data_IF_647106823955
#
_entry.id   IF_647106823955
#
_cell.length_a   1.000
_cell.length_b   1.000
_cell.length_c   1.000
_cell.angle_alpha   90.00
_cell.angle_beta   90.00
_cell.angle_gamma   90.00
#
_symmetry.space_group_name_H-M   'P 1'
#
loop_
_entity.id
_entity.type
_entity.pdbx_description
1 polymer ?
#
# COMPACT_ATOMS: atom_id res chain seq x y z
N UNK A 1 -5.54 -3.99 -10.15
CA UNK A 1 -6.46 -5.48 -10.14
C UNK A 1 -6.75 -5.55 -8.76
N UNK A 2 -6.46 -5.78 -8.18
CA UNK A 2 -7.17 -5.70 -6.47
C UNK A 2 -7.74 -4.99 -6.51
N UNK A 3 -7.32 -3.74 -6.23
CA UNK A 3 -8.75 -2.56 -5.69
C UNK A 3 -10.04 -2.64 -6.40
N UNK A 4 -9.86 -2.62 -7.58
CA UNK A 4 -10.91 -2.54 -8.35
C UNK A 4 -12.16 -4.23 -8.66
N UNK A 5 -10.96 -5.49 -8.24
CA UNK A 5 -12.00 -6.79 -8.05
C UNK A 5 -12.04 -6.92 -6.27
N UNK A 6 -11.75 -5.75 -5.65
CA UNK A 6 -12.38 -5.91 -4.48
C UNK A 6 -13.74 -5.42 -4.45
N UNK A 7 -13.74 -4.41 -5.35
CA UNK A 7 -14.84 -3.18 -5.55
C UNK A 7 -16.09 -3.97 -5.93
N UNK A 8 -15.64 -4.90 -7.15
CA UNK A 8 -16.68 -5.23 -7.77
C UNK A 8 -17.44 -6.80 -7.00
N UNK A 9 -16.69 -7.50 -6.53
CA UNK A 9 -16.94 -8.31 -5.39
C UNK A 9 -17.81 -7.63 -4.52
N UNK A 10 -17.65 -6.55 -4.19
CA UNK A 10 -17.50 -5.89 -2.43
C UNK A 10 -16.87 -6.60 -1.17
N UNK A 11 -16.01 -6.75 -1.38
CA UNK A 11 -14.49 -7.51 -0.75
C UNK A 11 -14.58 -6.11 0.17
N UNK A 12 -14.86 -5.29 1.43
CA UNK A 12 -13.98 -3.98 1.79
C UNK A 12 -12.20 -4.15 2.11
N UNK A 13 -11.72 -3.42 1.30
CA UNK A 13 -9.57 -3.28 1.65
C UNK A 13 -10.07 -2.36 2.87
N UNK A 14 -10.24 -2.54 3.73
CA UNK A 14 -10.09 -1.63 5.51
C UNK A 14 -8.53 -1.53 5.60
N UNK A 15 -7.78 -2.75 5.79
CA UNK A 15 -6.43 -2.61 6.65
C UNK A 15 -5.30 -3.30 5.83
N UNK A 16 -4.28 -3.68 6.15
CA UNK A 16 -3.01 -4.47 5.42
C UNK A 16 -3.26 -5.70 5.35
N UNK A 17 -3.88 -6.51 6.42
CA UNK A 17 -4.35 -8.22 6.44
C UNK A 17 -5.52 -8.49 4.95
N UNK A 18 -6.21 -7.47 4.96
CA UNK A 18 -7.21 -7.25 3.78
C UNK A 18 -6.62 -7.51 1.94
N UNK A 19 -5.72 -6.27 2.13
CA UNK A 19 -4.73 -6.49 0.65
C UNK A 19 -3.80 -7.50 0.43
N UNK A 20 -3.38 -7.89 1.69
CA UNK A 20 -2.96 -9.48 1.54
C UNK A 20 -3.79 -10.53 1.27
N UNK A 21 -5.01 -10.57 2.11
CA UNK A 21 -5.98 -11.75 1.54
C UNK A 21 -6.31 -11.76 0.11
N UNK A 22 -6.18 -10.53 -0.33
CA UNK A 22 -7.08 -10.07 -1.77
C UNK A 22 -5.94 -10.35 -2.96
N UNK A 23 -4.36 -10.28 -2.30
CA UNK A 23 -3.50 -10.40 -3.26
C UNK A 23 -3.39 -12.36 -3.09
N UNK A 24 -3.66 -13.01 -2.32
CA UNK A 24 -3.24 -14.88 -1.71
C UNK A 24 -4.58 -14.81 -2.93
N UNK A 25 -5.51 -14.35 -2.95
CA UNK A 25 -6.66 -14.78 -3.66
C UNK A 25 -6.71 -14.42 -4.99
N UNK A 26 -6.44 -13.57 -5.52
CA UNK A 26 -6.00 -13.09 -7.04
C UNK A 26 -4.82 -14.01 -7.76
N UNK A 27 -3.93 -14.42 -6.47
CA UNK A 27 -2.75 -15.11 -6.84
C UNK A 27 -3.15 -16.84 -7.48
N UNK A 28 -4.37 -17.45 -6.08
CA UNK A 28 -5.49 -19.01 -6.36
C UNK A 28 -5.91 -18.43 -7.60
N UNK A 29 -6.82 -17.55 -7.74
CA UNK A 29 -7.38 -17.20 -9.05
C UNK A 29 -7.13 -17.19 -10.65
N UNK A 30 -5.95 -16.74 -10.65
CA UNK A 30 -5.26 -16.12 -11.47
C UNK A 30 -5.70 -15.98 -12.77
N UNK A 31 -5.77 -17.83 -13.16
CA UNK A 31 -6.14 -17.93 -14.70
C UNK A 31 -7.81 -17.09 -14.70
N UNK A 32 -8.70 -17.21 -13.80
CA UNK A 32 -9.67 -16.54 -14.34
C UNK A 32 -10.06 -15.01 -14.34
N UNK A 33 -8.87 -14.76 -13.38
CA UNK A 33 -8.95 -13.78 -13.48
C UNK A 33 -8.00 -12.81 -14.16
N UNK A 34 -7.11 -13.15 -14.60
CA UNK A 34 -6.45 -13.70 -16.02
C UNK A 34 -6.87 -12.95 -17.56
N UNK A 35 -7.96 -14.01 -17.52
CA UNK A 35 -9.19 -13.98 -18.74
C UNK A 35 -9.86 -12.48 -18.62
N UNK A 36 -10.31 -11.40 -17.61
CA UNK A 36 -10.61 -10.31 -17.66
C UNK A 36 -10.10 -9.10 -17.31
N UNK A 37 -8.98 -9.21 -16.93
CA UNK A 37 -8.07 -8.33 -16.27
C UNK A 37 -6.88 -8.22 -16.71
N UNK A 38 -6.54 -9.11 -17.60
CA UNK A 38 -4.93 -9.12 -18.04
C UNK A 38 -3.83 -10.20 -17.22
N UNK A 39 -2.86 -10.47 -17.80
CA UNK A 39 -1.65 -11.38 -17.13
C UNK A 39 -1.66 -11.23 -15.35
N UNK A 40 -2.16 -12.40 -14.46
CA UNK A 40 -1.01 -11.86 -13.37
C UNK A 40 -0.90 -12.93 -12.85
N UNK A 41 0.54 -12.38 -12.84
CA UNK A 41 1.98 -13.51 -12.38
C UNK A 41 2.30 -13.50 -11.02
N UNK A 42 1.90 -15.08 -10.88
CA UNK A 42 2.36 -15.30 -9.36
C UNK A 42 3.95 -14.98 -8.85
N UNK A 43 4.93 -14.39 -9.41
CA UNK A 43 6.27 -14.32 -9.26
C UNK A 43 5.71 -12.64 -8.63
N UNK A 44 5.02 -11.78 -9.77
CA UNK A 44 4.59 -10.28 -9.17
C UNK A 44 3.28 -10.31 -7.66
N UNK A 45 2.63 -11.32 -7.74
CA UNK A 45 1.96 -11.00 -6.27
C UNK A 45 2.58 -11.30 -4.97
N UNK A 46 3.78 -12.69 -5.16
CA UNK A 46 4.68 -12.58 -4.59
C UNK A 46 5.65 -11.50 -3.77
N UNK A 47 6.20 -10.77 -4.94
CA UNK A 47 6.71 -9.51 -4.91
C UNK A 47 5.86 -8.46 -3.85
N UNK A 48 4.72 -8.42 -4.51
CA UNK A 48 3.97 -7.27 -3.22
C UNK A 48 3.72 -8.15 -2.13
N UNK A 49 3.62 -8.97 -2.16
CA UNK A 49 3.42 -9.21 -0.27
C UNK A 49 4.73 -9.42 0.26
N UNK A 50 5.86 -9.42 -0.25
CA UNK A 50 7.09 -9.55 0.38
C UNK A 50 7.19 -7.60 0.90
N UNK A 51 6.79 -6.89 -0.21
CA UNK A 51 6.96 -5.76 0.71
C UNK A 51 5.72 -5.27 1.00
N UNK A 52 4.88 -5.76 1.36
CA UNK A 52 4.01 -5.84 2.47
C UNK A 52 4.22 -6.52 4.03
N UNK A 53 5.27 -7.50 3.73
CA UNK A 53 5.52 -7.71 4.75
C UNK A 53 6.52 -6.82 5.48
N UNK A 54 7.39 -6.26 4.80
CA UNK A 54 8.35 -5.15 5.45
C UNK A 54 7.74 -3.94 5.75
N UNK A 55 6.64 -3.90 5.82
CA UNK A 55 5.67 -2.60 6.06
C UNK A 55 5.04 -3.15 7.58
N UNK A 56 4.79 -4.23 7.26
CA UNK A 56 4.08 -4.56 8.58
C UNK A 56 5.01 -5.07 9.72
N UNK A 57 6.02 -5.28 9.11
CA UNK A 57 7.63 -5.68 10.58
C UNK A 57 7.71 -4.18 10.62
N UNK A 58 7.53 -2.92 10.38
CA UNK A 58 8.12 -1.58 10.35
C UNK A 58 6.82 -1.47 11.31
N UNK A 59 5.34 -1.36 11.76
CA UNK A 59 4.26 -1.71 12.23
C UNK A 59 3.26 -1.03 11.55
N UNK A 60 3.20 -1.25 10.23
CA UNK A 60 2.03 -0.35 9.33
C UNK A 60 0.93 -1.05 9.14
N UNK A 61 0.83 -2.26 10.07
CA UNK A 61 -0.80 -3.12 10.69
C UNK A 61 -1.29 -1.93 11.75
N UNK A 62 -0.74 -1.37 12.61
CA UNK A 62 -1.05 -0.36 13.71
C UNK A 62 -1.27 0.92 12.79
N UNK A 63 -0.63 1.35 12.07
CA UNK A 63 -0.57 2.63 11.03
C UNK A 63 -2.05 2.78 10.09
N UNK A 64 -2.04 1.40 9.71
CA UNK A 64 -3.04 1.56 8.28
C UNK A 64 -4.03 0.59 8.87
N UNK A 65 -5.51 1.14 10.12
CA UNK A 65 -6.15 0.12 10.50
C UNK A 65 -7.15 1.30 11.29
N UNK A 66 -8.46 0.68 11.35
CA UNK A 66 -9.56 1.62 11.74
C UNK A 66 -9.74 1.92 13.69
N UNK A 67 -10.27 2.56 14.01
CA UNK A 67 -10.44 4.20 12.68
C UNK A 67 -9.60 4.72 11.81
N UNK A 68 -9.68 4.44 10.61
CA UNK A 68 -8.82 5.57 9.68
C UNK A 68 -8.95 7.07 10.44
N UNK A 69 -7.31 7.89 10.09
CA UNK A 69 -7.44 9.17 10.36
C UNK A 69 -8.29 9.52 9.30
N UNK A 70 -9.34 10.56 10.06
CA UNK A 70 -10.07 11.35 9.23
C UNK A 70 -9.16 13.06 9.24
N UNK A 71 -9.57 13.92 7.76
CA UNK A 71 -8.85 14.41 7.80
C UNK A 71 -9.67 16.04 8.14
N UNK A 72 -10.66 15.85 8.01
CA UNK A 72 -11.69 16.63 8.79
C UNK A 72 -11.23 16.98 10.23
N UNK A 73 -10.95 16.18 10.87
CA UNK A 73 -10.24 16.14 12.63
C UNK A 73 -9.65 16.94 12.38
N UNK A 74 -8.38 17.24 11.61
CA UNK A 74 -7.42 17.71 11.34
C UNK A 74 -7.14 19.20 11.23
N UNK A 75 -8.67 19.51 9.99
CA UNK A 75 -8.99 21.13 9.93
C UNK A 75 -10.01 21.63 10.64
N UNK A 76 -9.99 21.13 12.21
CA UNK A 76 -10.78 21.45 13.18
C UNK A 76 -9.80 23.15 13.24
N UNK A 77 -11.47 23.94 13.42
CA UNK A 77 -11.32 25.19 14.02
C UNK A 77 -11.27 25.60 15.42
N UNK A 78 -10.73 26.24 16.20
CA UNK A 78 -10.95 26.45 17.98
C UNK A 78 -12.01 27.66 18.34
N UNK A 79 -12.55 27.50 19.09
CA UNK A 79 -13.81 28.38 19.06
C UNK A 79 -13.64 30.29 18.91
N UNK A 80 -12.54 30.52 19.38
CA UNK A 80 -11.83 31.70 18.56
C UNK A 80 -11.49 32.07 16.73
N UNK A 81 -11.80 31.02 16.09
CA UNK A 81 -11.37 31.18 14.99
C UNK A 81 -9.59 30.97 14.49
N UNK A 82 -9.34 30.20 15.42
CA UNK A 82 -7.75 30.21 15.02
C UNK A 82 -7.91 28.57 14.56
N UNK A 83 -6.70 28.39 13.60
CA UNK A 83 -6.48 26.34 13.13
C UNK A 83 -5.69 26.19 14.04
N UNK A 84 -6.24 24.78 14.95
CA UNK A 84 -4.91 23.78 14.98
C UNK A 84 -3.81 23.17 14.95
N UNK A 85 -2.99 23.25 15.83
CA UNK A 85 -1.40 22.66 15.45
C UNK A 85 -2.15 21.04 15.75
N UNK A 86 -1.75 20.64 15.20
CA UNK A 86 -1.45 18.93 14.76
C UNK A 86 0.03 18.37 14.86
N UNK A 87 0.11 17.93 16.03
CA UNK A 87 1.40 17.46 15.98
C UNK A 87 1.50 16.25 15.82
N UNK A 88 2.05 15.23 14.63
CA UNK A 88 1.76 13.75 14.06
C UNK A 88 3.73 13.31 15.21
N UNK A 89 3.48 12.49 15.77
CA UNK A 89 4.90 12.59 17.02
C UNK A 89 4.89 11.03 16.04
N UNK A 90 6.09 11.43 15.39
CA UNK A 90 6.51 10.38 14.73
C UNK A 90 8.14 9.67 15.44
N UNK A 91 8.32 9.68 16.57
CA UNK A 91 9.53 9.58 17.36
C UNK A 91 10.31 8.20 17.07
N UNK A 92 8.67 7.26 16.92
CA UNK A 92 9.30 5.70 15.99
C UNK A 92 9.23 5.70 14.95
N UNK A 93 8.38 6.40 14.20
CA UNK A 93 8.53 5.97 12.67
C UNK A 93 9.55 6.56 11.93
N UNK A 94 10.54 7.78 12.27
CA UNK A 94 11.89 8.15 11.64
C UNK A 94 12.47 6.88 11.69
N UNK A 95 12.92 5.65 12.80
CA UNK A 95 13.27 4.51 12.66
C UNK A 95 13.05 3.58 11.21
N UNK A 96 11.83 3.72 10.77
CA UNK A 96 10.56 2.77 9.63
C UNK A 96 10.76 4.18 8.37
N UNK A 97 11.43 4.47 7.41
CA UNK A 97 11.64 5.24 6.56
C UNK A 97 10.54 5.33 5.48
N UNK A 98 10.21 3.80 4.95
CA UNK A 98 9.49 3.43 3.98
C UNK A 98 7.76 3.35 4.83
N UNK A 99 7.45 3.29 5.70
CA UNK A 99 6.39 3.01 6.56
C UNK A 99 6.06 5.04 6.59
N UNK A 100 6.70 5.93 6.74
CA UNK A 100 6.72 6.96 6.96
C UNK A 100 6.47 7.88 5.41
N UNK A 101 6.81 7.53 4.42
CA UNK A 101 6.94 7.74 3.25
C UNK A 101 5.65 7.26 2.66
N UNK A 102 5.33 5.79 2.77
CA UNK A 102 4.14 5.43 2.87
C UNK A 102 2.93 6.20 3.13
N UNK A 103 2.98 6.96 4.46
CA UNK A 103 1.95 7.44 5.10
C UNK A 103 1.57 8.89 4.83
N UNK A 104 2.94 9.61 4.62
CA UNK A 104 2.99 10.58 3.78
C UNK A 104 2.66 10.92 2.33
N UNK A 105 2.82 10.25 1.65
CA UNK A 105 1.71 9.64 0.24
C UNK A 105 0.74 9.52 0.39
N UNK A 106 0.02 8.89 1.54
CA UNK A 106 -1.21 7.99 1.65
C UNK A 106 -2.35 10.09 1.62
N UNK A 107 -1.55 10.74 3.27
CA UNK A 107 -1.99 11.85 3.09
C UNK A 107 -2.16 13.13 2.24
N UNK A 108 -1.50 13.21 1.44
CA UNK A 108 -1.23 13.95 0.42
C UNK A 108 -1.94 13.79 -0.78
N UNK A 109 -2.47 12.31 -0.81
CA UNK A 109 -3.52 11.91 -2.09
C UNK A 109 -4.91 12.09 -1.36
N UNK A 110 -4.67 11.55 -0.01
CA UNK A 110 -5.81 11.95 0.21
C UNK A 110 -6.84 13.17 0.73
N UNK A 111 -5.94 14.27 0.74
CA UNK A 111 -5.90 15.68 0.61
C UNK A 111 -6.39 16.46 -0.73
N UNK A 112 -5.63 15.76 -1.76
CA UNK A 112 -5.90 15.96 -3.17
C UNK A 112 -7.32 15.59 -3.51
N UNK A 113 -7.72 14.30 -2.91
CA UNK A 113 -8.85 13.64 -3.03
C UNK A 113 -10.20 14.13 -2.73
N UNK A 114 -10.04 14.37 -1.35
CA UNK A 114 -10.85 15.16 -0.47
C UNK A 114 -11.78 16.40 -0.45
N UNK A 115 -10.27 17.38 -1.00
CA UNK A 115 -10.58 18.30 -0.79
C UNK A 115 -11.19 18.87 -1.97
N UNK A 116 -12.17 20.11 -1.80
CA UNK A 116 -12.81 20.94 -3.07
C UNK A 116 -11.61 21.86 -3.48
N UNK A 117 -12.02 22.54 -4.95
CA UNK A 117 -10.81 23.05 -5.42
C UNK A 117 -11.75 24.42 -4.57
N UNK A 118 -10.65 25.73 -3.79
CA UNK A 118 -10.65 26.81 -3.42
C UNK A 118 -10.09 27.75 -4.03
N UNK A 119 -9.09 27.87 -5.37
CA UNK A 119 -8.43 28.92 -5.74
C UNK A 119 -7.35 29.15 -4.87
N UNK A 120 -7.53 31.30 -5.25
CA UNK A 120 -6.48 31.72 -4.35
C UNK A 120 -7.23 32.41 -2.91
N UNK A 121 -7.55 31.82 -1.76
CA UNK A 121 -8.08 31.99 -0.37
C UNK A 121 -7.14 32.73 -0.04
N UNK A 122 -7.60 33.65 0.79
CA UNK A 122 -6.38 34.74 2.15
C UNK A 122 -6.10 33.83 3.00
N UNK A 123 -6.57 32.96 3.43
CA UNK A 123 -5.78 31.73 4.05
C UNK A 123 -5.96 30.41 3.66
N UNK A 124 -4.81 29.41 4.01
CA UNK A 124 -4.77 28.25 3.29
C UNK A 124 -5.62 27.37 4.54
N UNK A 125 -6.82 26.68 4.01
CA UNK A 125 -7.30 25.66 4.87
C UNK A 125 -6.27 24.58 5.42
N UNK A 126 -5.27 24.13 5.30
CA UNK A 126 -4.25 23.16 5.67
C UNK A 126 -2.76 23.51 5.34
N UNK A 127 -2.23 23.47 5.93
CA UNK A 127 -0.92 23.66 5.89
C UNK A 127 0.62 22.46 6.56
N UNK A 128 1.23 21.73 5.46
CA UNK A 128 2.00 20.42 5.82
C UNK A 128 3.42 20.91 6.22
N UNK A 129 3.97 20.52 7.14
CA UNK A 129 5.29 20.75 7.60
C UNK A 129 5.76 19.44 7.04
N UNK A 130 6.66 18.81 6.28
CA UNK A 130 7.73 17.33 6.18
C UNK A 130 8.83 17.95 6.76
N UNK A 131 8.71 17.77 8.21
CA UNK A 131 9.99 17.41 9.20
C UNK A 131 11.01 16.42 8.73
N UNK A 132 12.22 16.23 8.21
CA UNK A 132 13.54 15.24 7.43
C UNK A 132 12.97 14.99 6.01
N UNK A 133 12.17 15.93 5.13
CA UNK A 133 11.85 15.89 3.95
C UNK A 133 12.80 14.64 3.15
N UNK A 134 14.27 14.65 3.56
CA UNK A 134 15.21 13.93 2.75
C UNK A 134 14.39 11.71 2.89
N UNK A 135 13.58 11.90 3.85
CA UNK A 135 13.02 10.76 3.85
C UNK A 135 12.00 10.32 2.91
N UNK A 136 11.52 11.65 2.47
CA UNK A 136 10.40 11.32 1.47
C UNK A 136 11.13 10.65 0.21
N UNK A 137 12.47 10.97 0.05
CA UNK A 137 13.12 11.13 -1.32
C UNK A 137 14.37 10.38 -1.82
N UNK A 138 14.97 9.78 -0.46
CA UNK A 138 15.72 8.82 -0.33
C UNK A 138 15.57 7.64 -0.88
N UNK A 139 16.47 6.95 -1.69
CA UNK A 139 16.02 5.86 -2.69
C UNK A 139 14.84 5.70 -3.02
N UNK A 140 13.86 6.92 -2.77
CA UNK A 140 12.40 6.64 -3.70
C UNK A 140 12.34 6.41 -5.22
N UNK A 141 11.57 5.04 -5.55
CA UNK A 141 11.79 5.10 -7.18
C UNK A 141 11.11 6.12 -7.92
N UNK A 142 11.84 6.39 -9.10
CA UNK A 142 11.34 7.61 -9.83
C UNK A 142 9.57 7.91 -9.97
N UNK A 143 8.97 6.77 -9.96
CA UNK A 143 7.38 6.94 -10.08
C UNK A 143 6.59 7.37 -8.84
N UNK A 144 7.24 7.09 -7.28
CA UNK A 144 7.18 7.66 -5.94
C UNK A 144 7.49 9.12 -6.31
N UNK A 145 8.74 10.06 -6.73
CA UNK A 145 8.95 11.43 -6.58
C UNK A 145 8.21 11.92 -7.75
N UNK A 146 7.91 11.60 -8.87
CA UNK A 146 6.98 12.03 -10.33
C UNK A 146 5.42 12.33 -8.96
N UNK A 147 4.95 11.38 -8.70
CA UNK A 147 3.57 11.54 -7.68
C UNK A 147 3.83 11.69 -6.58
N UNK A 148 4.48 12.30 -5.74
CA UNK A 148 4.61 13.74 -4.70
C UNK A 148 4.88 14.98 -5.65
N UNK A 149 5.48 14.73 -6.73
CA UNK A 149 5.61 16.15 -7.26
C UNK A 149 4.12 16.86 -8.37
N UNK A 150 3.77 15.97 -8.77
CA UNK A 150 2.22 16.24 -9.20
C UNK A 150 1.47 16.46 -8.40
N UNK A 151 1.21 15.39 -6.92
CA UNK A 151 0.35 15.88 -6.06
C UNK A 151 0.64 17.32 -4.84
N UNK A 152 1.86 17.66 -4.74
CA UNK A 152 2.28 18.75 -3.97
C UNK A 152 2.02 20.07 -5.15
N UNK A 153 2.11 20.05 -6.52
CA UNK A 153 1.57 21.06 -7.62
C UNK A 153 0.55 21.51 -7.53
N UNK A 154 -0.61 20.14 -7.20
CA UNK A 154 -2.32 20.39 -7.53
C UNK A 154 -2.39 20.47 -6.42
N UNK A 155 -2.16 20.10 -5.13
CA UNK A 155 -2.98 20.67 -4.07
C UNK A 155 -2.94 22.14 -3.39
N UNK A 156 -1.87 22.42 -3.95
CA UNK A 156 -2.34 23.81 -3.76
C UNK A 156 -3.28 24.96 -4.25
N UNK A 157 -3.93 24.58 -5.66
CA UNK A 157 -5.66 24.92 -5.69
C UNK A 157 -6.65 24.54 -4.80
N UNK A 158 -6.24 23.21 -3.95
CA UNK A 158 -7.22 22.78 -2.95
C UNK A 158 -7.18 24.05 -1.69
N UNK A 159 -6.14 25.01 -1.62
CA UNK A 159 -5.94 25.53 -0.69
C UNK A 159 -4.75 25.19 0.44
N UNK A 160 -3.87 24.13 0.22
CA UNK A 160 -3.27 23.45 1.09
C UNK A 160 -1.57 23.82 0.64
N UNK A 161 -1.20 24.25 2.19
CA UNK A 161 0.70 24.65 2.01
C UNK A 161 1.59 23.79 1.85
N UNK A 162 2.35 22.88 1.89
CA UNK A 162 3.66 22.54 1.73
C UNK A 162 4.54 22.85 2.11
N UNK A 163 5.33 22.24 3.09
CA UNK A 163 6.88 23.04 3.64
C UNK A 163 7.96 21.96 3.37
N UNK A 164 9.09 21.86 2.73
CA UNK A 164 9.99 20.80 2.79
C UNK A 164 11.02 21.65 3.96
N UNK A 165 10.87 20.55 5.18
CA UNK A 165 12.42 21.01 6.15
C UNK A 165 13.28 19.87 6.03
N UNK A 166 14.84 20.28 6.02
CA UNK A 166 15.70 19.41 5.61
C UNK A 166 17.03 19.94 5.87
N UNK A 167 17.77 19.44 6.55
CA UNK A 167 19.35 19.98 6.65
C UNK A 167 19.98 20.43 5.40
N UNK A 168 20.07 19.74 4.28
CA UNK A 168 20.09 20.13 3.01
C UNK A 168 19.41 20.22 1.87
N UNK A 169 19.46 21.24 1.22
CA UNK A 169 18.76 21.65 -0.15
C UNK A 169 18.46 20.52 -0.87
N UNK A 170 20.32 19.56 -1.20
CA UNK A 170 19.97 18.83 -2.15
C UNK A 170 19.54 17.29 -1.60
N UNK A 171 19.19 17.41 -0.98
CA UNK A 171 17.91 15.90 -0.31
C UNK A 171 16.60 16.23 -0.53
N UNK A 172 16.10 17.35 -1.23
CA UNK A 172 14.97 17.22 -1.80
C UNK A 172 15.01 17.92 -3.65
N UNK A 173 14.83 16.78 -4.31
CA UNK A 173 14.62 16.96 -6.02
C UNK A 173 14.29 18.46 -6.61
N UNK A 174 15.28 18.86 -8.14
CA UNK A 174 14.87 20.08 -8.30
C UNK A 174 13.50 20.29 -9.24
N UNK A 175 13.28 19.03 -9.29
CA UNK A 175 11.60 19.25 -9.63
C UNK A 175 10.51 19.97 -8.77
N UNK A 176 10.83 19.18 -7.63
CA UNK A 176 10.29 19.91 -5.98
C UNK A 176 10.93 21.54 -6.50
N UNK A 177 11.87 21.11 -5.92
CA UNK A 177 12.68 22.68 -4.95
C UNK A 177 11.92 24.09 -6.41
N UNK A 178 11.95 23.82 -7.80
CA UNK A 178 11.98 24.71 -8.35
C UNK A 178 10.47 24.89 -8.36
N UNK A 179 9.29 23.84 -7.72
CA UNK A 179 7.94 24.52 -7.44
C UNK A 179 8.18 25.25 -6.24
N UNK A 180 9.32 24.81 -5.64
CA UNK A 180 8.67 26.09 -4.21
C UNK A 180 9.17 27.30 -4.00
N UNK A 181 7.77 27.59 -3.72
CA UNK A 181 7.69 29.49 -4.13
C UNK A 181 8.05 30.16 -3.06
N UNK A 182 8.36 29.46 -1.48
CA UNK A 182 9.00 30.68 -0.35
C UNK A 182 9.93 29.81 0.27
N UNK A 183 11.36 30.40 0.54
CA UNK A 183 12.42 29.63 0.59
C UNK A 183 12.92 30.44 2.45
N UNK A 184 13.77 29.84 2.99
CA UNK A 184 14.30 30.03 4.55
C UNK A 184 15.42 29.05 4.59
N UNK A 185 16.59 29.83 4.25
CA UNK A 185 17.45 29.09 4.29
C UNK A 185 17.99 29.41 5.18
N UNK A 186 18.82 29.07 6.21
CA UNK A 186 19.41 29.18 7.55
C UNK A 186 21.27 28.81 6.97
N UNK A 187 22.10 28.98 7.73
CA UNK A 187 23.17 28.61 7.39
C UNK A 187 23.48 27.52 7.10
N UNK A 188 23.97 27.75 5.87
CA UNK A 188 24.96 25.78 5.31
C UNK A 188 26.52 26.11 4.99
N UNK A 189 26.67 25.13 5.98
CA UNK A 189 28.28 25.52 6.13
C UNK A 189 29.20 24.32 5.18
N UNK A 190 29.54 24.79 4.51
CA UNK A 190 30.44 24.14 3.35
C UNK A 190 31.59 23.67 3.37
N UNK A 191 32.30 23.01 3.66
CA UNK A 191 33.65 21.94 4.00
C UNK A 191 34.16 21.47 3.31
N UNK A 192 33.08 20.48 2.21
CA UNK A 192 33.87 19.61 1.23
C UNK A 192 33.42 20.30 -0.17
N UNK A 193 33.97 19.47 -1.76
CA UNK A 193 33.71 20.10 -2.80
C UNK A 193 32.28 19.84 -2.94
N UNK A 194 31.42 18.62 -2.17
CA UNK A 194 30.29 18.22 -2.54
C UNK A 194 29.14 19.56 -2.11
N UNK A 195 29.71 19.84 -0.72
CA UNK A 195 28.58 20.92 0.14
C UNK A 195 28.69 22.34 -0.51
N UNK A 196 30.35 22.66 -1.25
CA UNK A 196 30.36 24.13 -1.92
C UNK A 196 29.46 23.99 -3.18
N UNK A 197 29.23 23.05 -3.84
CA UNK A 197 28.43 22.79 -5.39
C UNK A 197 26.88 22.83 -4.45
N UNK A 198 26.48 22.07 -3.33
CA UNK A 198 25.02 22.19 -3.04
C UNK A 198 25.13 23.43 -2.46
N UNK A 199 25.77 24.25 -1.99
CA UNK A 199 25.59 25.98 -1.64
C UNK A 199 25.43 26.63 -2.62
N UNK A 200 26.31 26.76 -4.15
CA UNK A 200 26.21 26.93 -5.61
C UNK A 200 24.81 27.22 -6.09
N UNK A 201 24.40 25.81 -5.71
CA UNK A 201 22.68 25.65 -6.27
C UNK A 201 21.56 26.10 -5.76
N UNK A 202 21.99 26.20 -4.21
CA UNK A 202 21.04 26.62 -2.99
C UNK A 202 20.89 28.47 -3.34
N UNK A 203 22.32 28.79 -3.64
CA UNK A 203 21.88 30.24 -4.07
C UNK A 203 21.34 30.47 -5.65
N UNK A 204 21.97 29.53 -6.90
CA UNK A 204 21.34 30.33 -7.60
C UNK A 204 19.15 30.08 -8.06
N UNK A 205 18.65 29.27 -6.75
CA UNK A 205 17.55 29.11 -7.14
C UNK A 205 16.97 30.36 -6.11
N UNK A 206 17.71 31.67 -5.52
CA UNK A 206 16.79 33.22 -5.09
C UNK A 206 16.94 33.93 -6.25
N UNK A 207 15.83 34.67 -6.77
CA UNK A 207 16.17 35.71 -7.29
C UNK A 207 17.08 37.01 -6.39
N UNK A 208 18.15 37.68 -7.01
CA UNK A 208 19.26 38.11 -6.59
C UNK A 208 19.22 39.46 -6.19
N UNK A 209 19.85 39.57 -5.53
CA UNK A 209 19.78 41.31 -4.42
C UNK A 209 21.11 41.91 -4.76
N UNK A 210 21.06 43.30 -5.47
CA UNK A 210 22.08 44.22 -5.65
C UNK A 210 23.38 44.29 -4.60
N UNK A 211 22.44 44.30 -3.18
CA UNK A 211 23.49 44.41 -1.97
C UNK A 211 23.91 43.58 -1.04
N UNK A 212 24.38 42.63 -1.63
CA UNK A 212 24.59 41.25 -1.34
C UNK A 212 25.04 39.97 -2.03
N UNK A 213 25.89 39.21 -2.06
CA UNK A 213 25.84 37.79 -3.01
C UNK A 213 25.19 37.05 -1.90
N UNK A 214 24.49 36.32 -2.87
CA UNK A 214 23.45 35.09 -2.24
C UNK A 214 24.24 34.02 -1.42
N UNK A 215 25.59 33.57 -2.25
CA UNK A 215 26.01 32.57 -1.78
C UNK A 215 26.88 32.71 -0.44
N UNK A 216 27.67 33.99 -0.80
CA UNK A 216 28.55 34.52 0.84
C UNK A 216 27.20 34.73 1.60
N UNK A 217 26.15 35.38 1.53
CA UNK A 217 24.88 35.65 2.69
C UNK A 217 24.53 34.33 2.93
N UNK A 218 24.42 32.78 2.43
CA UNK A 218 24.30 31.91 3.00
C UNK A 218 25.26 30.95 4.13
N UNK A 219 26.46 31.36 3.80
CA UNK A 219 27.93 30.83 4.36
C UNK A 219 27.90 31.78 5.74
N UNK A 220 27.50 33.14 5.65
CA UNK A 220 27.34 34.22 6.85
C UNK A 220 26.31 34.19 7.98
N UNK A 221 25.31 33.37 7.67
CA UNK A 221 23.88 33.97 8.40
C UNK A 221 24.70 32.91 9.76
N UNK A 222 24.37 34.09 10.93
CA UNK A 222 24.68 33.29 11.93
C UNK A 222 23.57 32.72 12.79
N UNK A 223 23.21 32.26 14.07
CA UNK A 223 22.18 31.52 14.97
C UNK A 223 21.21 32.99 15.01
N UNK A 224 20.07 32.31 14.60
CA UNK A 224 18.73 32.92 14.91
C UNK A 224 18.57 34.29 13.44
N UNK A 225 19.30 33.50 12.36
CA UNK A 225 20.03 34.59 10.95
C UNK A 225 19.11 33.84 9.97
N UNK A 226 18.60 33.68 8.50
CA UNK A 226 18.36 33.46 8.02
C UNK A 226 18.10 34.15 6.45
N UNK A 227 18.56 33.73 5.44
CA UNK A 227 18.68 33.69 3.97
C UNK A 227 16.90 33.39 3.73
N UNK A 228 16.15 34.99 2.72
CA UNK A 228 14.52 34.15 3.17
C UNK A 228 14.62 35.34 1.43
N UNK A 229 13.39 34.37 0.75
CA UNK A 229 12.64 35.18 -0.34
C UNK A 229 10.83 34.35 -0.19
N UNK A 230 9.95 35.22 -0.26
CA UNK A 230 9.13 34.85 0.30
C UNK A 230 8.28 35.70 -1.52
N UNK A 231 7.23 34.75 -2.07
CA UNK A 231 6.25 34.94 -2.88
C UNK A 231 5.49 36.66 -2.63
N UNK A 232 5.86 37.59 -3.85
CA UNK A 232 5.19 38.31 -3.85
C UNK A 232 3.28 38.33 -4.62
N UNK A 233 3.19 39.10 -4.60
CA UNK A 233 1.88 39.56 -5.29
C UNK A 233 1.85 39.14 -6.94
N UNK A 234 0.63 38.31 -7.44
CA UNK A 234 0.83 37.42 -8.35
C UNK A 234 1.85 36.13 -8.41
N UNK A 235 2.47 35.83 -7.09
CA UNK A 235 3.06 34.38 -7.32
C UNK A 235 4.87 34.46 -7.57
N UNK A 236 5.02 35.81 -7.89
CA UNK A 236 6.52 36.12 -8.56
C UNK A 236 7.51 36.48 -7.12
N UNK A 237 8.92 35.43 -7.37
CA UNK A 237 9.36 35.44 -6.06
C UNK A 237 10.30 36.75 -5.45
N UNK A 238 10.21 37.02 -4.23
CA UNK A 238 10.59 38.44 -3.82
C UNK A 238 12.04 37.82 -3.59
N UNK A 239 12.75 39.05 -3.98
CA UNK A 239 14.34 39.43 -3.78
C UNK A 239 14.83 38.79 -2.52
N UNK A 240 15.71 38.01 -2.79
CA UNK A 240 16.13 37.81 -1.31
C UNK A 240 17.03 38.23 -0.15
N UNK A 241 16.48 38.15 0.60
CA UNK A 241 16.46 39.10 1.94
C UNK A 241 17.67 38.24 2.90
N UNK A 242 18.55 39.10 3.88
CA UNK A 242 19.10 38.97 5.23
C UNK A 242 18.00 39.00 6.12
N UNK A 243 17.60 37.65 7.06
CA UNK A 243 16.58 37.95 7.74
C UNK A 243 16.60 37.43 9.58
N UNK A 244 16.07 38.40 10.15
CA UNK A 244 16.43 38.20 11.56
C UNK A 244 15.27 37.15 12.16
N UNK A 245 15.38 36.62 12.65
CA UNK A 245 14.07 35.25 12.61
C UNK A 245 13.87 35.28 14.50
N UNK A 246 12.44 35.70 14.58
CA UNK A 246 11.91 35.67 16.15
C UNK A 246 12.10 34.69 16.59
N UNK A 247 12.68 34.36 17.80
CA UNK A 247 12.95 32.88 18.79
C UNK A 247 11.55 32.44 18.98
N UNK A 248 11.32 31.63 19.11
CA UNK A 248 9.75 30.46 19.13
C UNK A 248 9.56 30.78 20.63
N UNK A 249 8.21 31.25 20.57
CA UNK A 249 7.35 31.48 21.97
C UNK A 249 6.75 30.06 22.59
N UNK A 250 8.16 29.12 22.69
CA UNK A 250 7.96 27.72 22.99
C UNK A 250 8.74 27.42 24.46
N UNK A 251 8.46 26.61 25.05
CA UNK A 251 8.96 25.81 25.61
C UNK A 251 10.40 25.07 25.72
N UNK A 252 11.44 25.04 25.70
CA UNK A 252 12.68 24.13 25.53
C UNK A 252 12.78 22.83 26.07
N UNK A 253 12.72 21.63 25.30
CA UNK A 253 12.63 20.30 25.43
C UNK A 253 11.21 19.59 25.15
N UNK A 254 11.28 18.32 25.46
CA UNK A 254 10.30 17.54 25.01
C UNK A 254 8.72 17.95 25.97
N UNK A 255 7.61 17.81 25.89
CA UNK A 255 6.05 17.43 26.50
C UNK A 255 6.60 16.53 27.52
N UNK A 256 6.25 16.44 28.45
CA UNK A 256 6.30 15.69 29.31
C UNK A 256 4.81 14.34 29.10
N UNK A 257 5.15 13.25 29.51
CA UNK A 257 4.06 12.11 29.45
C UNK A 257 2.82 12.17 29.72
N UNK A 258 2.89 12.93 31.27
CA UNK A 258 1.73 13.75 31.93
C UNK A 258 0.81 14.67 31.24
N UNK A 259 1.58 15.40 30.83
CA UNK A 259 1.74 16.80 29.73
C UNK A 259 0.88 16.23 28.62
N UNK A 260 1.46 14.97 27.64
CA UNK A 260 0.66 14.66 26.66
C UNK A 260 -0.52 14.14 26.71
N UNK A 261 -0.20 13.41 27.79
CA UNK A 261 -1.77 12.47 28.31
C UNK A 261 -3.06 13.69 28.84
N UNK A 262 -2.66 14.86 29.59
CA UNK A 262 -3.78 15.69 29.19
C UNK A 262 -4.12 16.54 28.44
N UNK A 263 -3.61 17.16 27.81
CA UNK A 263 -3.43 17.43 26.15
C UNK A 263 -4.53 16.76 25.27
N UNK A 264 -4.04 14.97 25.09
CA UNK A 264 -4.77 14.21 24.44
C UNK A 264 -6.01 13.91 24.83
N UNK A 265 -6.56 13.92 26.21
CA UNK A 265 -7.57 13.96 26.69
C UNK A 265 -8.31 14.49 26.79
N UNK A 266 -7.72 16.19 26.41
CA UNK A 266 -8.86 17.40 26.43
C UNK A 266 -8.78 17.44 24.61
N UNK A 267 -9.05 16.64 24.03
CA UNK A 267 -8.94 16.87 22.53
C UNK A 267 -9.97 16.48 22.06
N UNK A 268 -10.72 15.53 22.95
CA UNK A 268 -12.33 14.82 22.62
C UNK A 268 -12.46 14.10 21.50
N UNK A 269 -11.09 14.09 21.07
CA UNK A 269 -10.85 12.92 20.17
C UNK A 269 -11.24 11.39 20.59
N UNK A 270 -10.13 11.15 22.14
CA UNK A 270 -10.35 9.57 22.45
C UNK A 270 -11.37 8.77 22.14
N UNK A 271 -12.42 9.77 21.77
CA UNK A 271 -13.91 8.34 21.69
C UNK A 271 -13.97 8.31 20.84
N UNK A 272 -13.24 8.27 19.32
CA UNK A 272 -13.10 7.94 17.98
C UNK A 272 -11.92 7.26 17.72
N UNK A 273 -10.67 7.26 18.49
CA UNK A 273 -9.13 7.05 17.91
C UNK A 273 -8.78 5.87 19.33
N UNK A 274 -9.40 5.70 20.75
CA UNK A 274 -9.38 5.28 21.42
C UNK A 274 -9.22 3.79 21.35
N UNK A 275 -10.06 3.34 20.50
CA UNK A 275 -10.56 2.09 20.02
C UNK A 275 -10.60 1.42 18.85
N UNK A 276 -9.66 0.27 18.80
CA UNK A 276 -9.87 -0.21 17.12
C UNK A 276 -10.95 -1.02 17.06
N UNK A 277 -11.13 -0.72 15.66
CA UNK A 277 -12.61 -1.22 15.20
C UNK A 277 -11.85 -2.58 14.42
N UNK A 278 -12.56 -3.35 14.09
CA UNK A 278 -12.54 -4.77 13.32
C UNK A 278 -13.60 -4.98 13.09
N UNK A 279 -13.98 -4.95 11.59
CA UNK A 279 -15.29 -4.99 11.12
C UNK A 279 -15.40 -5.77 9.68
N UNK A 280 -16.35 -6.45 9.16
CA UNK A 280 -16.14 -7.43 8.12
C UNK A 280 -15.87 -7.09 7.01
N UNK A 281 -14.58 -7.35 6.89
CA UNK A 281 -13.75 -6.92 5.95
C UNK A 281 -13.33 -8.14 4.66
N UNK A 282 -12.60 -7.65 3.94
CA UNK A 282 -12.05 -8.98 3.03
C UNK A 282 -11.14 -10.50 3.25
N UNK A 283 -10.83 -9.86 4.25
CA UNK A 283 -9.73 -11.07 4.86
C UNK A 283 -10.84 -12.16 5.50
N UNK A 284 -11.79 -11.68 6.40
CA UNK A 284 -12.76 -11.93 6.83
C UNK A 284 -14.00 -13.52 6.06
N UNK A 285 -14.36 -12.34 4.66
CA UNK A 285 -15.40 -13.00 3.84
C UNK A 285 -14.79 -14.09 2.88
N UNK A 286 -13.01 -13.65 2.49
CA UNK A 286 -12.23 -14.57 1.58
C UNK A 286 -12.13 -15.53 2.78
N UNK A 287 -11.61 -15.66 3.85
CA UNK A 287 -11.66 -17.03 4.73
C UNK A 287 -12.69 -17.81 5.18
N UNK A 288 -13.47 -17.31 5.47
CA UNK A 288 -15.21 -17.53 5.30
C UNK A 288 -15.63 -18.22 4.24
N UNK A 289 -15.23 -17.72 2.94
CA UNK A 289 -15.23 -18.70 1.37
C UNK A 289 -14.36 -19.66 1.03
N UNK A 290 -13.29 -19.77 1.68
CA UNK A 290 -12.30 -20.53 1.68
C UNK A 290 -12.97 -21.73 2.67
N UNK A 291 -13.29 -21.41 3.91
CA UNK A 291 -13.66 -22.74 4.88
C UNK A 291 -14.73 -23.31 4.28
N UNK A 292 -15.52 -22.46 3.60
CA UNK A 292 -17.08 -23.17 3.15
C UNK A 292 -16.97 -24.06 1.49
N UNK A 293 -15.40 -23.99 0.97
CA UNK A 293 -15.06 -24.59 -0.15
C UNK A 293 -14.32 -25.63 0.16
N UNK A 294 -13.44 -25.47 1.35
CA UNK A 294 -12.69 -26.77 1.52
C UNK A 294 -13.75 -27.50 2.61
N UNK A 295 -14.67 -27.85 2.82
CA UNK A 295 -15.88 -28.19 3.14
C UNK A 295 -16.59 -28.91 2.53
N UNK A 296 -17.07 -28.36 1.56
CA UNK A 296 -17.64 -29.21 0.14
C UNK A 296 -17.00 -29.90 -0.36
N UNK A 297 -15.74 -29.88 -0.24
CA UNK A 297 -14.76 -30.13 -1.22
C UNK A 297 -14.69 -31.62 -0.08
N UNK A 298 -14.11 -31.33 1.19
CA UNK A 298 -14.25 -32.75 2.21
C UNK A 298 -15.76 -33.42 2.13
N UNK A 299 -16.77 -32.96 1.81
CA UNK A 299 -18.08 -33.45 1.82
C UNK A 299 -18.36 -34.14 0.65
N UNK A 300 -17.88 -33.71 -0.62
CA UNK A 300 -17.52 -34.74 -2.03
C UNK A 300 -16.80 -35.76 -2.16
N UNK A 301 -15.61 -35.71 -1.66
CA UNK A 301 -14.62 -36.32 -1.05
C UNK A 301 -15.19 -38.02 -0.52
N UNK A 302 -15.72 -37.55 1.05
CA UNK A 302 -16.43 -38.14 1.37
C UNK A 302 -17.63 -39.28 0.63
N UNK A 303 -18.35 -38.45 0.12
CA UNK A 303 -19.81 -39.05 -0.64
C UNK A 303 -18.96 -39.80 -2.05
N UNK A 304 -17.92 -39.50 -2.56
CA UNK A 304 -16.92 -40.47 -3.73
C UNK A 304 -16.49 -41.04 -3.02
N UNK A 305 -16.47 -41.41 -1.79
CA UNK A 305 -15.52 -42.88 -0.99
C UNK A 305 -16.90 -43.32 -0.68
N UNK A 306 -17.78 -43.09 0.12
CA UNK A 306 -19.32 -43.84 -0.15
C UNK A 306 -19.60 -44.70 -1.08
N UNK A 307 -19.83 -43.76 -2.38
CA UNK A 307 -20.22 -44.03 -3.44
C UNK A 307 -18.98 -45.74 -4.22
N UNK A 308 -17.68 -45.03 -3.76
CA UNK A 308 -16.60 -46.65 -3.94
C UNK A 308 -17.01 -47.78 -3.17
N UNK A 309 -17.05 -47.42 -1.67
CA UNK A 309 -17.72 -48.39 -1.09
C UNK A 309 -18.73 -49.32 -1.36
N UNK A 310 -19.47 -49.05 -1.81
CA UNK A 310 -20.86 -49.01 -1.88
C UNK A 310 -20.72 -49.65 -2.96
N UNK A 311 -19.97 -49.32 -4.56
CA UNK A 311 -19.94 -49.77 -5.49
C UNK A 311 -18.84 -51.58 -5.45
N UNK A 312 -17.95 -51.38 -4.62
CA UNK A 312 -16.94 -52.61 -3.96
C UNK A 312 -18.04 -53.77 -3.33
N UNK A 313 -19.10 -53.08 -2.47
CA UNK A 313 -20.12 -54.19 -2.16
C UNK A 313 -21.00 -54.57 -2.85
N UNK A 314 -21.46 -54.19 -3.56
CA UNK A 314 -22.20 -54.69 -4.98
C UNK A 314 -21.45 -55.70 -5.60
N UNK A 315 -20.58 -55.58 -5.71
CA UNK A 315 -19.34 -56.39 -6.28
C UNK A 315 -19.23 -57.78 -5.66
N UNK A 316 -18.74 -57.35 -4.82
CA UNK A 316 -18.82 -58.70 -3.50
C UNK A 316 -19.93 -59.31 -3.45
N UNK A 317 -21.33 -58.81 -3.62
CA UNK A 317 -22.51 -59.65 -3.34
C UNK A 317 -22.73 -60.40 -4.86
N UNK A 318 -22.03 -59.81 -5.62
CA UNK A 318 -22.54 -59.89 -6.82
C UNK A 318 -21.54 -61.64 -7.34
N UNK A 319 -20.31 -61.90 -6.22
CA UNK A 319 -19.64 -62.94 -6.30
C UNK A 319 -20.32 -64.38 -5.68
N UNK A 320 -21.09 -64.21 -4.76
CA UNK A 320 -21.81 -65.31 -4.00
C UNK A 320 -23.08 -66.21 -4.65
N UNK A 321 -23.52 -65.45 -5.69
CA UNK A 321 -24.07 -66.05 -6.84
C UNK A 321 -24.09 -66.91 -8.41
N UNK A 322 -22.94 -67.38 -7.90
CA UNK A 322 -22.32 -68.00 -9.56
C UNK A 322 -22.40 -69.59 -9.04
N UNK A 323 -23.06 -70.52 -9.74
CA UNK A 323 -22.42 -71.96 -9.50
C UNK A 323 -21.13 -72.46 -10.30
N UNK A 324 -20.56 -73.02 -9.71
CA UNK A 324 -19.90 -73.56 -10.68
C UNK A 324 -20.20 -74.56 -11.53
N UNK A 325 -19.56 -73.85 -12.73
CA UNK A 325 -19.57 -75.05 -13.79
C UNK A 325 -18.29 -75.44 -14.38
N UNK A 326 -17.65 -76.62 -13.97
CA UNK A 326 -16.49 -76.65 -14.22
C UNK A 326 -16.36 -77.22 -15.90
N UNK A 327 -14.99 -76.69 -16.43
CA UNK A 327 -14.00 -77.31 -17.73
C UNK A 327 -12.96 -77.05 -17.65
N UNK A 328 -12.35 -77.87 -17.49
CA UNK A 328 -10.62 -78.39 -18.16
C UNK A 328 -10.30 -77.40 -19.11
N UNK A 329 -9.09 -77.62 -18.07
CA UNK A 329 -7.59 -77.27 -18.87
C UNK A 329 -7.63 -77.40 -20.30
N UNK A 330 -6.60 -76.62 -20.51
CA UNK A 330 -5.34 -76.94 -21.37
C UNK A 330 -4.37 -75.62 -21.77
N UNK A 331 -3.11 -76.30 -20.85
CA UNK A 331 -1.68 -75.07 -20.69
C UNK A 331 -1.22 -75.22 -22.16
N UNK A 332 -0.41 -74.35 -22.61
CA UNK A 332 0.69 -73.57 -23.07
C UNK A 332 1.26 -72.54 -22.69
N UNK A 333 2.52 -73.05 -21.94
CA UNK A 333 3.59 -71.96 -22.18
C UNK A 333 4.20 -71.29 -22.97
N UNK A 334 4.98 -70.24 -22.58
CA UNK A 334 6.29 -69.50 -22.97
C UNK A 334 6.75 -68.09 -22.10
N UNK A 335 7.47 -68.36 -21.11
CA UNK A 335 8.39 -67.34 -21.00
C UNK A 335 8.54 -65.75 -21.12
N UNK A 336 8.88 -65.19 -20.42
CA UNK A 336 10.13 -63.80 -20.14
C UNK A 336 10.00 -62.90 -20.96
N UNK A 337 9.86 -61.45 -20.61
CA UNK A 337 10.82 -60.87 -19.88
C UNK A 337 9.97 -59.55 -19.61
N UNK A 338 10.52 -58.72 -18.23
CA UNK A 338 9.84 -58.16 -18.08
C UNK A 338 10.32 -56.43 -19.01
N UNK A 339 9.46 -55.47 -19.15
CA UNK A 339 9.85 -54.30 -19.10
C UNK A 339 8.28 -53.08 -18.80
N UNK A 340 8.82 -52.17 -18.30
CA UNK A 340 8.41 -50.78 -17.40
C UNK A 340 7.41 -50.41 -18.14
N UNK A 341 7.28 -50.22 -19.67
CA UNK A 341 6.47 -49.75 -20.73
C UNK A 341 5.27 -50.25 -20.52
N UNK A 342 4.42 -51.47 -20.26
CA UNK A 342 3.45 -51.95 -20.59
C UNK A 342 2.27 -51.72 -19.08
N UNK A 343 2.56 -51.28 -18.44
CA UNK A 343 2.05 -50.71 -16.88
C UNK A 343 1.59 -48.99 -17.70
N UNK A 344 1.98 -48.31 -18.24
CA UNK A 344 1.59 -46.58 -18.64
C UNK A 344 0.29 -46.81 -19.47
N UNK A 345 0.46 -47.96 -20.71
CA UNK A 345 -0.65 -48.01 -21.52
C UNK A 345 -2.24 -48.59 -20.74
N UNK A 346 -1.78 -49.61 -19.99
CA UNK A 346 -3.04 -49.80 -19.36
C UNK A 346 -3.90 -49.15 -18.17
N UNK A 347 -2.80 -48.09 -17.84
CA UNK A 347 -3.51 -47.05 -16.95
C UNK A 347 -4.30 -45.91 -17.62
N UNK A 348 -3.59 -45.91 -18.70
CA UNK A 348 -4.22 -44.90 -20.12
C UNK A 348 -5.76 -45.49 -20.48
N UNK A 349 -5.58 -46.50 -21.17
CA UNK A 349 -7.02 -46.70 -21.79
C UNK A 349 -8.01 -47.59 -20.54
N UNK A 350 -7.99 -47.29 -19.51
CA UNK A 350 -8.92 -47.31 -18.28
C UNK A 350 -9.47 -45.76 -18.14
N UNK A 351 -8.53 -44.85 -18.08
CA UNK A 351 -8.92 -43.62 -18.10
C UNK A 351 -9.88 -42.89 -19.51
N UNK A 352 -9.80 -43.46 -20.11
CA UNK A 352 -10.32 -42.74 -21.39
C UNK A 352 -11.70 -43.86 -21.60
N UNK A 353 -12.30 -45.25 -20.81
CA UNK A 353 -13.43 -46.07 -21.00
C UNK A 353 -13.98 -45.72 -20.30
N UNK A 354 -14.20 -44.64 -18.96
CA UNK A 354 -15.28 -44.72 -18.28
C UNK A 354 -15.84 -43.34 -18.04
N UNK A 355 -17.00 -43.15 -18.14
CA UNK A 355 -18.34 -42.12 -17.97
C UNK A 355 -17.43 -40.50 -17.73
N UNK A 356 -16.64 -40.67 -16.98
CA UNK A 356 -15.80 -39.61 -16.58
C UNK A 356 -15.07 -38.51 -17.59
N UNK A 357 -14.92 -39.26 -18.63
CA UNK A 357 -13.94 -38.57 -19.59
C UNK A 357 -15.64 -37.98 -20.82
N UNK A 358 -16.90 -38.61 -21.03
CA UNK A 358 -17.86 -37.86 -21.69
C UNK A 358 -17.85 -36.75 -20.55
N UNK A 359 -18.22 -36.70 -19.43
CA UNK A 359 -18.60 -35.30 -18.73
C UNK A 359 -17.74 -34.19 -18.75
N UNK A 360 -16.15 -34.40 -18.70
CA UNK A 360 -15.73 -33.07 -18.77
C UNK A 360 -16.07 -32.34 -20.34
N UNK A 361 -16.22 -33.20 -21.17
CA UNK A 361 -16.86 -32.66 -22.84
C UNK A 361 -18.41 -31.82 -22.42
N UNK A 362 -18.70 -32.39 -21.58
CA UNK A 362 -19.74 -31.74 -21.62
C UNK A 362 -20.31 -30.92 -20.69
N UNK A 363 -19.72 -30.79 -19.38
CA UNK A 363 -19.56 -29.69 -18.71
C UNK A 363 -19.08 -28.40 -19.02
N UNK A 364 -17.86 -28.13 -20.06
CA UNK A 364 -16.96 -26.84 -20.69
C UNK A 364 -18.22 -26.30 -21.45
N UNK A 365 -18.92 -27.28 -22.51
CA UNK A 365 -20.26 -26.80 -23.45
C UNK A 365 -21.78 -26.85 -23.18
N UNK A 366 -21.56 -26.79 -21.77
CA UNK A 366 -23.00 -27.02 -21.38
C UNK A 366 -23.79 -25.71 -20.50
N UNK A 367 -22.36 -24.96 -20.27
CA UNK A 367 -22.65 -23.57 -19.02
C UNK A 367 -23.12 -22.93 -20.49
N UNK A 368 -22.83 -22.72 -21.69
CA UNK A 368 -22.57 -21.83 -22.63
C UNK A 368 -24.26 -21.29 -22.99
N UNK A 369 -24.97 -21.91 -22.84
CA UNK A 369 -26.41 -22.17 -23.46
C UNK A 369 -27.33 -22.18 -22.70
N UNK A 370 -27.15 -21.73 -21.37
CA UNK A 370 -28.75 -21.34 -20.60
C UNK A 370 -28.78 -20.28 -19.57
N UNK A 371 -28.30 -19.06 -20.30
CA UNK A 371 -28.82 -17.99 -19.75
C UNK A 371 -30.30 -17.32 -20.57
N UNK A 372 -31.15 -17.62 -20.32
CA UNK A 372 -32.23 -16.35 -20.86
C UNK A 372 -33.03 -16.05 -19.57
#
# INVERSE_FOLDING_TARGET
>A
IAFRLADEEGLPLLDLKDLQAMLVWIGESAAEIGLRYGNVSPATVGAIQRQLLVLENQGGTRLFGEPALDLADMMRVLPDGRGQVNILAADKLMASPRLYATFLLWLLSELFEELPEVGDPEKPNFVFFFDEAHLLFEDAPKALVDKVEQVARLIRSKGVGVYFITQNPADVPDDILGQLGNRVQHALRAFTAKDQRDLARAAENYRPNPRFDTETAIKEVGTGEAVTSFLEAKGVPGMVERTLVRPPASRLGPITPEERRAVISASGLGFKYDTVSDRDSAFERLQARAAEAAKAAAEAEAEEDRMKEELRELKQARRYDAPEVGRSTTRRSSSRSDSVATAFGKSLARQLGTKTGQAIVRGILGSLFKSR
#
